data_IF_442854490335
#
_entry.id   IF_442854490335
#
_cell.length_a   1.000
_cell.length_b   1.000
_cell.length_c   1.000
_cell.angle_alpha   90.00
_cell.angle_beta   90.00
_cell.angle_gamma   90.00
#
_symmetry.space_group_name_H-M   'P 1'
#
loop_
_entity.id
_entity.type
_entity.pdbx_description
1 polymer ?
#
# COMPACT_ATOMS: atom_id res chain seq x y z
N UNK A 1 -4.19 2.78 -17.12
CA UNK A 1 -3.90 1.80 -16.42
C UNK A 1 -4.53 0.69 -17.04
N UNK A 2 -5.86 0.81 -17.11
CA UNK A 2 -6.68 -0.69 -17.56
C UNK A 2 -5.64 -1.05 -19.18
N UNK A 3 -5.37 -0.30 -20.25
CA UNK A 3 -4.31 -1.10 -20.94
C UNK A 3 -2.94 -1.81 -21.10
N UNK A 4 -2.12 -1.41 -19.55
CA UNK A 4 -1.09 -1.90 -19.48
C UNK A 4 -1.52 -3.46 -18.49
N UNK A 5 -2.96 -3.48 -17.88
CA UNK A 5 -3.26 -4.48 -17.14
C UNK A 5 -3.58 -5.77 -18.31
N UNK A 6 -4.45 -4.88 -19.23
CA UNK A 6 -5.15 -6.02 -20.28
C UNK A 6 -3.42 -6.57 -21.21
N UNK A 7 -2.06 -5.84 -21.42
CA UNK A 7 -1.27 -6.28 -21.63
C UNK A 7 -0.52 -7.01 -21.01
N UNK A 8 -0.52 -7.16 -19.52
CA UNK A 8 -0.06 -7.85 -18.76
C UNK A 8 -1.02 -9.32 -18.36
N UNK A 9 -1.63 -9.80 -19.06
CA UNK A 9 -2.96 -10.83 -18.67
C UNK A 9 -3.04 -11.71 -18.44
N UNK A 10 -1.35 -12.24 -18.68
CA UNK A 10 -0.68 -13.65 -18.13
C UNK A 10 0.29 -13.74 -17.16
N UNK A 11 0.54 -12.41 -16.57
CA UNK A 11 1.29 -12.01 -15.48
C UNK A 11 0.53 -11.78 -14.05
N UNK A 12 1.14 -11.92 -13.11
CA UNK A 12 0.86 -11.53 -12.07
C UNK A 12 1.12 -10.18 -11.44
N UNK A 13 0.57 -8.46 -11.41
CA UNK A 13 0.61 -7.76 -11.45
C UNK A 13 0.84 -6.82 -9.55
N UNK A 14 1.90 -6.32 -9.76
CA UNK A 14 1.84 -5.56 -7.86
C UNK A 14 1.93 -4.11 -8.78
N UNK A 15 0.49 -3.58 -7.98
CA UNK A 15 0.30 -2.24 -8.42
C UNK A 15 0.99 -1.21 -7.61
N UNK A 16 1.63 -0.26 -7.31
CA UNK A 16 2.17 0.21 -6.74
C UNK A 16 1.48 1.78 -6.90
N UNK A 17 1.41 2.68 -5.56
CA UNK A 17 0.69 4.03 -5.80
C UNK A 17 1.33 4.74 -4.52
N UNK A 18 0.85 6.17 -4.69
CA UNK A 18 1.39 7.15 -3.27
C UNK A 18 0.13 7.36 -2.77
N UNK A 19 -1.13 7.22 -2.60
CA UNK A 19 -2.14 7.28 -2.08
C UNK A 19 -2.70 6.15 -2.12
N UNK A 20 -2.97 5.54 -1.07
CA UNK A 20 -3.73 4.10 -0.48
C UNK A 20 -5.28 4.34 -1.08
N UNK A 21 -6.05 2.85 -1.98
CA UNK A 21 -7.01 3.06 -2.51
C UNK A 21 -7.59 2.23 -1.44
N UNK A 22 -7.07 1.93 -0.08
CA UNK A 22 -7.82 1.39 0.88
C UNK A 22 -7.92 2.20 2.48
N UNK A 23 -8.45 2.27 3.18
CA UNK A 23 -8.80 2.14 4.64
C UNK A 23 -7.46 1.67 5.73
N UNK A 24 -7.14 2.26 6.15
CA UNK A 24 -5.92 2.51 7.71
C UNK A 24 -6.14 1.89 8.30
N UNK A 25 -7.30 2.31 8.84
CA UNK A 25 -8.28 2.58 10.11
C UNK A 25 -7.55 3.98 11.44
N UNK A 26 -6.61 4.51 10.25
CA UNK A 26 -6.58 5.81 10.77
C UNK A 26 -6.89 6.84 10.57
N UNK A 27 -8.04 7.68 11.31
CA UNK A 27 -8.90 8.49 10.75
C UNK A 27 -8.37 9.53 10.23
N UNK A 28 -7.60 10.14 10.61
CA UNK A 28 -6.64 11.48 9.46
C UNK A 28 -5.98 11.08 8.79
N UNK A 29 -5.45 9.61 8.44
CA UNK A 29 -5.01 9.22 7.16
C UNK A 29 -5.90 8.93 6.12
N UNK A 30 -7.13 8.13 6.95
CA UNK A 30 -8.24 7.54 5.59
C UNK A 30 -8.96 9.00 4.99
N UNK A 31 -8.88 9.95 5.80
CA UNK A 31 -9.56 11.67 4.89
C UNK A 31 -8.25 11.34 3.96
N UNK A 32 -7.06 11.30 4.11
CA UNK A 32 -6.12 11.44 2.80
C UNK A 32 -5.82 10.44 1.75
N UNK A 33 -6.58 9.49 1.76
CA UNK A 33 -6.88 8.54 0.88
C UNK A 33 -6.53 8.73 -0.19
N UNK A 34 -6.69 7.98 -1.50
CA UNK A 34 -7.26 7.96 -2.94
C UNK A 34 -8.71 8.81 -2.75
N UNK A 35 -8.58 9.75 -3.73
CA UNK A 35 -10.61 10.28 -3.31
C UNK A 35 -11.27 9.43 -4.26
N UNK A 36 -11.13 8.84 -5.48
CA UNK A 36 -12.03 8.31 -6.55
C UNK A 36 -11.31 6.47 -6.06
N UNK A 37 -11.13 5.74 -4.94
CA UNK A 37 -10.94 4.49 -4.75
C UNK A 37 -11.80 3.64 -5.30
N UNK A 38 -13.22 3.75 -5.06
CA UNK A 38 -14.14 3.17 -5.40
C UNK A 38 -14.05 2.86 -7.30
N UNK A 39 -13.88 4.17 -7.82
CA UNK A 39 -14.08 3.64 -9.33
C UNK A 39 -12.45 3.19 -9.48
N UNK A 40 -11.35 3.16 -8.27
CA UNK A 40 -9.91 2.19 -8.99
C UNK A 40 -10.50 0.85 -8.64
N UNK A 41 -11.07 0.30 -7.15
CA UNK A 41 -11.26 -0.90 -7.10
C UNK A 41 -12.51 -1.73 -8.59
N UNK A 42 -13.51 -0.62 -9.02
CA UNK A 42 -14.15 -0.98 -10.08
C UNK A 42 -13.56 -1.67 -10.94
N UNK A 43 -12.52 -0.52 -11.27
CA UNK A 43 -11.62 -0.70 -12.31
C UNK A 43 -11.00 -2.09 -12.47
N UNK A 44 -9.95 -2.15 -11.46
CA UNK A 44 -9.13 -3.52 -11.24
C UNK A 44 -9.59 -4.98 -11.14
N UNK A 45 -10.97 -4.72 -10.37
CA UNK A 45 -11.91 -5.89 -10.48
C UNK A 45 -12.29 -6.40 -11.84
N UNK A 46 -12.35 -5.89 -13.30
CA UNK A 46 -12.26 -6.50 -14.42
C UNK A 46 -11.20 -6.93 -14.88
N UNK A 47 -9.95 -7.11 -13.99
CA UNK A 47 -8.94 -8.15 -14.17
C UNK A 47 -8.71 -8.82 -13.20
N UNK A 48 -8.02 -10.28 -13.39
CA UNK A 48 -8.03 -11.00 -12.93
C UNK A 48 -6.23 -11.25 -12.19
N UNK A 49 -5.47 -10.69 -12.59
CA UNK A 49 -3.80 -9.92 -12.90
C UNK A 49 -3.65 -9.37 -12.01
N UNK A 50 -4.36 -8.97 -11.45
CA UNK A 50 -4.05 -8.05 -9.55
C UNK A 50 -3.82 -8.81 -8.72
N UNK A 51 -2.65 -8.95 -8.21
CA UNK A 51 -2.38 -9.68 -6.74
C UNK A 51 -2.41 -8.71 -5.71
N UNK A 52 -1.68 -7.89 -5.96
CA UNK A 52 -1.21 -6.83 -4.41
C UNK A 52 -0.80 -5.32 -4.97
N UNK A 53 -1.14 -4.55 -3.82
CA UNK A 53 -1.34 -3.49 -3.76
C UNK A 53 -0.36 -2.45 -3.22
N UNK A 54 0.82 -1.75 -3.40
CA UNK A 54 1.66 -1.35 -2.31
C UNK A 54 1.65 0.00 -2.41
N UNK A 55 1.22 0.79 -1.24
CA UNK A 55 1.18 2.58 -1.46
C UNK A 55 1.98 2.74 -0.39
N UNK A 56 2.59 3.93 -0.77
CA UNK A 56 3.30 5.15 0.24
C UNK A 56 2.63 6.00 1.30
N UNK A 57 3.33 7.23 1.73
CA UNK A 57 1.87 7.85 2.31
C UNK A 57 1.76 7.71 3.71
N UNK A 58 1.25 6.54 3.96
CA UNK A 58 1.49 6.15 5.36
C UNK A 58 2.61 6.43 6.63
N UNK A 59 3.43 6.14 5.80
CA UNK A 59 4.86 6.07 6.46
C UNK A 59 4.76 4.97 8.51
N UNK A 60 3.98 3.90 7.78
CA UNK A 60 4.37 3.09 8.53
C UNK A 60 4.31 1.88 8.17
N UNK A 61 4.61 0.45 8.56
CA UNK A 61 4.97 -0.63 7.99
C UNK A 61 3.30 -1.44 8.63
N UNK A 62 2.29 -1.78 7.24
CA UNK A 62 1.26 -2.47 7.58
C UNK A 62 0.81 -3.33 6.08
N UNK A 63 0.17 -4.36 6.24
CA UNK A 63 -0.17 -5.50 5.79
C UNK A 63 -1.98 -5.54 5.85
N UNK A 64 -2.33 -6.18 4.50
CA UNK A 64 -3.96 -6.72 4.81
C UNK A 64 -4.75 -7.29 3.86
N UNK A 65 -5.60 -7.50 3.83
CA UNK A 65 -6.72 -7.34 2.63
C UNK A 65 -7.80 -6.22 2.83
N UNK A 66 -7.96 -5.93 1.39
CA UNK A 66 -9.03 -4.81 1.11
C UNK A 66 -9.85 -4.76 -0.48
N UNK A 67 -10.95 -5.14 -0.22
CA UNK A 67 -12.14 -5.82 -1.08
C UNK A 67 -11.26 -6.72 -2.70
N UNK A 68 -11.07 -7.64 -1.31
CA UNK A 68 -10.27 -8.80 -2.10
C UNK A 68 -8.76 -8.84 -2.52
N UNK A 69 -8.10 -7.28 -1.89
CA UNK A 69 -6.74 -7.28 -2.96
C UNK A 69 -5.50 -7.30 -1.36
N UNK A 70 -4.66 -8.20 -1.66
CA UNK A 70 -3.56 -7.91 -0.45
C UNK A 70 -3.17 -6.34 -1.15
N UNK A 71 -2.78 -5.93 -0.14
CA UNK A 71 -1.69 -4.53 0.16
C UNK A 71 -1.05 -4.61 1.40
N UNK A 72 -0.16 -3.51 1.09
CA UNK A 72 1.15 -3.44 2.08
C UNK A 72 1.76 -2.15 1.79
N UNK A 73 2.21 -1.88 2.58
CA UNK A 73 2.64 -0.06 2.91
C UNK A 73 4.03 -0.21 3.48
N UNK A 74 5.20 0.54 3.57
CA UNK A 74 6.58 0.36 4.50
C UNK A 74 6.25 1.60 5.27
N UNK A 75 7.90 1.51 5.89
CA UNK A 75 8.14 2.40 6.72
C UNK A 75 8.96 3.89 5.92
N UNK A 76 8.90 5.32 6.20
CA UNK A 76 9.43 5.83 4.96
C UNK A 76 10.78 6.16 5.55
N UNK A 77 11.76 6.25 4.50
CA UNK A 77 13.13 7.22 4.80
C UNK A 77 13.40 8.00 5.38
N UNK A 78 12.37 8.67 6.00
CA UNK A 78 12.49 10.17 6.43
C UNK A 78 11.45 9.58 8.26
N UNK A 79 10.59 10.41 8.08
CA UNK A 79 9.77 10.52 9.20
C UNK A 79 8.73 9.45 9.57
N UNK A 80 8.36 8.48 10.65
CA UNK A 80 7.07 7.52 10.64
C UNK A 80 6.14 8.30 11.58
N UNK A 81 4.96 7.66 11.00
CA UNK A 81 4.08 8.22 11.64
C UNK A 81 3.48 7.36 12.98
N UNK A 82 2.75 7.91 14.10
CA UNK A 82 2.89 7.39 15.43
C UNK A 82 1.02 6.95 14.96
N UNK A 83 0.74 5.74 15.38
CA UNK A 83 -0.12 5.06 15.13
C UNK A 83 -1.44 5.19 16.31
N UNK A 84 -2.57 6.47 15.35
CA UNK A 84 -3.57 6.55 16.19
C UNK A 84 -4.88 6.79 15.05
N UNK A 85 -5.56 5.28 15.42
CA UNK A 85 -7.32 5.27 14.90
C UNK A 85 -8.32 6.11 15.51
N UNK A 86 -7.61 6.84 16.68
CA UNK A 86 -9.06 8.38 16.48
C UNK A 86 -8.05 9.49 16.73
N UNK A 87 -7.92 10.19 15.51
CA UNK A 87 -7.71 11.04 15.62
C UNK A 87 -7.92 12.19 14.60
N UNK A 88 -7.57 13.42 14.87
CA UNK A 88 -8.15 14.52 13.49
C UNK A 88 -7.04 14.82 13.31
N UNK A 89 -5.75 14.80 13.30
CA UNK A 89 -4.63 14.89 12.49
C UNK A 89 -3.88 13.92 12.66
N UNK A 90 -3.02 13.97 11.74
CA UNK A 90 -1.59 13.22 11.58
C UNK A 90 -0.40 13.79 12.76
N UNK A 91 0.35 12.67 13.09
CA UNK A 91 1.44 13.11 14.50
C UNK A 91 2.85 12.29 14.05
N UNK A 92 3.61 12.92 14.10
CA UNK A 92 4.76 12.01 13.73
C UNK A 92 5.56 11.69 14.45
N UNK A 93 6.28 10.30 14.36
CA UNK A 93 6.56 9.50 15.80
C UNK A 93 8.51 10.59 15.94
N UNK A 94 8.33 10.40 17.14
CA UNK A 94 10.01 10.71 17.32
C UNK A 94 10.99 9.74 17.70
N UNK A 95 11.87 9.37 17.17
CA UNK A 95 13.19 8.40 17.04
C UNK A 95 12.74 7.03 16.88
N UNK A 96 12.07 6.87 15.77
CA UNK A 96 11.53 5.85 15.06
C UNK A 96 12.09 5.52 13.87
N UNK A 97 12.86 4.50 13.85
CA UNK A 97 14.17 4.11 12.99
C UNK A 97 13.41 4.38 11.09
N UNK A 98 14.36 4.67 10.41
CA UNK A 98 13.66 4.64 8.76
C UNK A 98 13.68 3.28 8.63
N UNK A 99 12.66 2.93 7.38
CA UNK A 99 12.75 1.79 6.48
C UNK A 99 12.25 1.46 5.37
N UNK A 100 12.51 0.22 4.57
CA UNK A 100 12.41 0.27 3.41
C UNK A 100 11.48 -1.14 3.47
N UNK A 101 10.81 -1.65 1.93
CA UNK A 101 10.40 -2.93 1.49
C UNK A 101 11.29 -3.45 0.56
N UNK A 102 11.77 -4.87 0.83
CA UNK A 102 12.24 -5.29 -0.11
C UNK A 102 11.31 -6.40 -0.78
N UNK A 103 10.96 -6.63 -2.41
CA UNK A 103 10.35 -7.99 -2.90
C UNK A 103 10.99 -8.92 -3.40
N UNK A 104 11.28 -9.86 -3.29
CA UNK A 104 12.11 -11.23 -3.43
C UNK A 104 10.84 -11.71 -4.58
N UNK A 105 11.03 -12.33 -6.14
CA UNK A 105 10.29 -12.33 -6.94
C UNK A 105 10.88 -13.76 -7.43
N UNK A 106 9.81 -14.92 -7.16
CA UNK A 106 10.27 -16.05 -7.61
C UNK A 106 9.24 -16.71 -8.86
N UNK A 107 9.18 -17.02 -9.82
CA UNK A 107 8.45 -17.24 -10.59
C UNK A 107 7.29 -16.34 -10.46
N UNK A 108 5.82 -16.92 -10.27
CA UNK A 108 5.00 -16.57 -9.91
C UNK A 108 4.63 -16.52 -8.18
N UNK A 109 5.55 -16.65 -7.50
CA UNK A 109 5.31 -16.14 -6.08
C UNK A 109 6.75 -14.75 -5.90
N UNK A 110 5.97 -14.58 -4.36
CA UNK A 110 7.06 -13.14 -4.03
C UNK A 110 6.54 -13.08 -2.65
N UNK A 111 7.54 -12.79 -1.73
CA UNK A 111 7.76 -12.25 -1.05
C UNK A 111 8.37 -11.59 -0.38
N UNK A 112 7.46 -10.35 1.11
CA UNK A 112 8.16 -9.02 1.20
C UNK A 112 8.45 -9.11 2.40
N UNK A 113 9.77 -8.06 2.47
CA UNK A 113 10.53 -8.55 3.71
C UNK A 113 10.12 -6.39 4.03
N UNK A 114 10.45 -5.98 5.17
CA UNK A 114 10.13 -5.05 5.69
C UNK A 114 11.75 -5.12 6.91
N UNK A 115 12.53 -3.95 6.32
CA UNK A 115 13.64 -3.63 6.83
C UNK A 115 13.77 -2.41 7.37
N UNK A 116 14.52 -1.99 8.09
CA UNK A 116 14.85 -0.87 9.47
C UNK A 116 15.85 -0.18 9.36
N UNK A 117 16.56 0.84 8.97
CA UNK A 117 17.79 1.53 8.40
C UNK A 117 17.90 1.88 9.93
N UNK A 118 18.91 2.00 10.69
CA UNK A 118 19.61 1.86 11.90
C UNK A 118 20.49 2.97 11.68
#
# INVERSE_FOLDING_TARGET
MSQKLKEADHEKVILFMHHPAFTTGMQAMDLLRLKNSHDFFSTIKNFNNVNHLISGHIHRSMCGLYEGYNFSTFKSINQQMVLKFKADRVEYAKGENSGYGIILLDGKNYTIHNEEVN
#
